data_IF_471146401819
#
_entry.id   IF_471146401819
#
_cell.length_a   1.000
_cell.length_b   1.000
_cell.length_c   1.000
_cell.angle_alpha   90.00
_cell.angle_beta   90.00
_cell.angle_gamma   90.00
#
_symmetry.space_group_name_H-M   'P 1'
#
loop_
_entity.id
_entity.type
_entity.pdbx_description
1 polymer ?
#
# COMPACT_ATOMS: atom_id res chain seq x y z
N UNK A 1 -4.34 45.30 -33.80
CA UNK A 1 -4.27 43.88 -34.41
C UNK A 1 -5.17 43.42 -35.52
N UNK A 2 -4.83 42.76 -36.29
CA UNK A 2 -5.96 41.54 -37.08
C UNK A 2 -6.21 40.90 -36.49
N UNK A 3 -7.68 40.33 -37.02
CA UNK A 3 -7.68 38.78 -36.44
C UNK A 3 -7.12 37.77 -36.18
N UNK A 4 -6.22 37.59 -37.66
CA UNK A 4 -5.18 36.68 -37.55
C UNK A 4 -4.12 36.32 -36.46
N UNK A 5 -3.65 37.54 -36.16
CA UNK A 5 -2.91 37.68 -35.22
C UNK A 5 -3.32 36.88 -33.93
N UNK A 6 -4.93 37.73 -33.55
CA UNK A 6 -5.14 37.47 -32.13
C UNK A 6 -5.72 35.72 -32.20
N UNK A 7 -5.80 34.92 -33.16
CA UNK A 7 -5.96 33.68 -33.10
C UNK A 7 -4.46 33.15 -32.75
N UNK A 8 -3.59 33.74 -33.75
CA UNK A 8 -2.80 33.12 -33.24
C UNK A 8 -1.98 32.87 -31.84
N UNK A 9 -1.99 34.11 -30.82
CA UNK A 9 -1.71 34.25 -29.91
C UNK A 9 -2.58 33.76 -29.08
N UNK A 10 -3.92 33.22 -29.20
CA UNK A 10 -5.30 32.40 -28.70
C UNK A 10 -4.19 30.85 -28.39
N UNK A 11 -4.08 30.11 -30.04
CA UNK A 11 -3.58 28.89 -29.96
C UNK A 11 -2.45 28.88 -29.19
N UNK A 12 -1.28 29.68 -29.41
CA UNK A 12 0.05 29.86 -28.53
C UNK A 12 -0.18 29.81 -27.17
N UNK A 13 -1.20 30.61 -26.43
CA UNK A 13 -1.32 30.33 -24.99
C UNK A 13 -2.04 28.89 -24.70
N UNK A 14 -2.78 28.47 -25.49
CA UNK A 14 -3.44 26.86 -25.62
C UNK A 14 -2.81 26.15 -25.00
N UNK A 15 -1.30 25.73 -26.28
CA UNK A 15 -0.71 25.57 -25.87
C UNK A 15 0.33 24.96 -24.98
N UNK A 16 0.58 26.36 -24.46
CA UNK A 16 1.36 26.28 -22.76
C UNK A 16 0.39 26.15 -21.89
N UNK A 17 -0.80 26.44 -22.08
CA UNK A 17 -1.60 25.67 -20.60
C UNK A 17 -2.07 24.14 -21.05
N UNK A 18 -1.66 23.29 -21.90
CA UNK A 18 -2.03 21.79 -22.21
C UNK A 18 -0.45 21.28 -22.22
N UNK A 19 0.42 21.98 -22.41
CA UNK A 19 1.85 21.62 -22.18
C UNK A 19 2.05 21.72 -20.07
N UNK A 20 2.01 22.77 -19.52
CA UNK A 20 1.58 23.04 -18.57
C UNK A 20 0.86 21.74 -17.91
N UNK A 21 -0.28 21.16 -18.00
CA UNK A 21 -1.09 20.47 -17.14
C UNK A 21 -0.24 19.02 -17.43
N UNK A 22 -0.22 18.67 -18.97
CA UNK A 22 0.48 17.56 -19.26
C UNK A 22 2.15 16.98 -17.73
N UNK A 23 3.08 18.10 -17.95
CA UNK A 23 3.74 17.90 -17.21
C UNK A 23 3.66 17.75 -15.47
N UNK A 24 2.76 18.63 -15.28
CA UNK A 24 2.05 18.82 -13.64
C UNK A 24 1.60 16.78 -13.91
N UNK A 25 0.38 16.34 -14.32
CA UNK A 25 -0.13 14.67 -14.15
C UNK A 25 1.37 14.51 -14.28
N UNK A 26 1.97 14.21 -15.28
CA UNK A 26 3.07 13.04 -15.08
C UNK A 26 3.97 13.09 -13.73
N UNK A 27 4.21 14.44 -13.21
CA UNK A 27 4.90 14.90 -11.91
C UNK A 27 3.97 13.64 -10.52
N UNK A 28 2.46 14.02 -10.79
CA UNK A 28 1.96 13.25 -9.69
C UNK A 28 2.16 11.93 -9.96
N UNK A 29 2.22 11.45 -11.33
CA UNK A 29 1.90 10.01 -11.27
C UNK A 29 3.64 9.18 -11.09
N UNK A 30 4.19 9.85 -11.56
CA UNK A 30 5.72 9.54 -11.26
C UNK A 30 5.64 9.35 -9.28
N UNK A 31 5.21 10.60 -8.76
CA UNK A 31 5.43 10.47 -7.20
C UNK A 31 5.10 9.08 -6.68
N UNK A 32 3.42 8.76 -7.27
CA UNK A 32 2.79 7.80 -7.14
C UNK A 32 3.47 6.22 -6.97
N UNK A 33 4.68 6.29 -8.50
CA UNK A 33 4.85 5.33 -8.71
C UNK A 33 6.43 4.69 -7.76
N UNK A 34 6.83 6.31 -7.39
CA UNK A 34 8.22 6.33 -5.95
C UNK A 34 7.69 5.45 -5.06
N UNK A 35 6.50 4.80 -4.65
CA UNK A 35 6.56 4.24 -3.53
C UNK A 35 7.16 3.01 -3.69
N UNK A 36 8.00 2.48 -2.64
CA UNK A 36 8.58 0.93 -2.49
C UNK A 36 7.04 -0.12 -2.65
N UNK A 37 7.17 -1.32 -3.60
CA UNK A 37 6.64 -2.12 -3.91
C UNK A 37 5.95 -2.63 -2.22
N UNK A 38 5.04 -2.88 -1.57
CA UNK A 38 4.75 -3.77 -0.49
C UNK A 38 4.12 -4.82 -0.86
N UNK A 39 4.43 -5.91 -0.92
CA UNK A 39 4.24 -7.26 -0.58
C UNK A 39 3.90 -8.40 0.35
N UNK A 40 2.89 -9.02 0.22
CA UNK A 40 2.15 -10.15 1.45
C UNK A 40 2.54 -11.44 1.31
N UNK A 41 3.26 -11.90 1.63
CA UNK A 41 3.45 -13.89 2.03
C UNK A 41 2.88 -14.37 2.61
N UNK A 42 1.45 -15.12 2.64
CA UNK A 42 1.65 -16.39 3.55
C UNK A 42 3.40 -17.51 4.11
N UNK A 43 2.67 -17.52 5.18
CA UNK A 43 4.01 -18.84 5.50
C UNK A 43 3.12 -19.97 6.16
N UNK A 44 3.34 -21.21 5.73
CA UNK A 44 3.34 -22.47 6.20
C UNK A 44 3.93 -23.09 7.10
N UNK A 45 3.86 -23.55 8.24
CA UNK A 45 4.15 -24.00 9.65
C UNK A 45 3.37 -25.52 9.80
N UNK A 46 4.32 -26.16 10.37
CA UNK A 46 3.86 -27.75 10.63
C UNK A 46 2.60 -27.21 11.80
N UNK A 47 2.28 -26.09 12.83
CA UNK A 47 1.20 -26.04 13.54
C UNK A 47 0.22 -24.42 13.20
N UNK A 48 0.54 -24.20 12.32
CA UNK A 48 -0.80 -23.33 11.22
C UNK A 48 0.22 -22.01 10.31
N UNK A 49 -0.60 -21.38 10.82
CA UNK A 49 0.02 -20.04 9.34
C UNK A 49 0.52 -18.83 10.20
N UNK A 50 1.68 -18.43 8.98
CA UNK A 50 1.99 -16.92 9.55
C UNK A 50 2.04 -16.08 8.48
N UNK A 51 2.65 -14.89 8.52
CA UNK A 51 2.85 -14.07 7.32
C UNK A 51 4.15 -13.15 7.16
N UNK A 52 4.72 -12.77 5.96
CA UNK A 52 5.54 -11.95 5.91
C UNK A 52 5.60 -10.96 4.97
N UNK A 53 5.16 -9.67 5.30
CA UNK A 53 5.39 -8.53 4.47
C UNK A 53 6.86 -8.23 3.96
N UNK A 54 7.16 -7.75 2.93
CA UNK A 54 8.20 -7.12 2.03
C UNK A 54 7.91 -5.71 1.57
N UNK A 55 8.96 -5.32 1.56
CA UNK A 55 8.93 -3.88 0.95
C UNK A 55 10.31 -4.08 0.08
N UNK A 56 10.14 -3.57 -0.94
CA UNK A 56 11.35 -3.65 -2.45
C UNK A 56 12.18 -5.11 -2.48
N UNK A 57 11.23 -6.05 -1.93
CA UNK A 57 11.56 -7.68 -2.54
C UNK A 57 12.26 -7.61 -0.95
N UNK A 58 12.56 -7.37 -0.16
CA UNK A 58 13.32 -7.57 1.58
C UNK A 58 11.87 -7.67 2.63
N UNK A 59 12.30 -8.84 3.31
CA UNK A 59 11.74 -8.71 4.60
C UNK A 59 11.38 -7.71 5.38
N UNK A 60 10.54 -7.15 5.84
CA UNK A 60 10.43 -6.00 6.67
C UNK A 60 9.61 -6.16 8.21
N UNK A 61 8.63 -7.64 8.02
CA UNK A 61 8.03 -7.93 8.96
C UNK A 61 7.92 -9.36 8.57
N UNK A 62 8.00 -10.50 9.92
CA UNK A 62 8.12 -11.97 9.50
C UNK A 62 7.51 -11.71 10.66
N UNK A 63 5.80 -12.19 11.05
CA UNK A 63 4.77 -12.82 11.56
C UNK A 63 4.86 -14.14 11.61
N UNK A 64 5.20 -15.06 12.99
CA UNK A 64 4.72 -16.40 13.32
C UNK A 64 3.47 -16.79 13.97
N UNK A 65 3.14 -15.58 14.70
CA UNK A 65 2.50 -16.04 15.53
C UNK A 65 1.10 -15.05 15.17
N UNK A 66 0.04 -15.13 15.99
CA UNK A 66 -1.45 -14.41 16.35
C UNK A 66 -0.42 -13.25 17.22
N UNK A 67 -0.46 -11.55 16.38
CA UNK A 67 0.26 -10.15 17.16
C UNK A 67 -0.77 -10.27 18.24
N UNK A 68 -0.49 -9.17 19.44
CA UNK A 68 -1.49 -8.88 20.69
C UNK A 68 -1.96 -10.53 21.52
N UNK A 69 -1.54 -11.41 21.24
CA UNK A 69 -1.81 -12.54 22.34
C UNK A 69 -0.98 -12.97 22.85
N UNK A 70 -1.12 -13.47 24.38
CA UNK A 70 0.07 -14.15 25.46
C UNK A 70 0.48 -15.12 25.22
N UNK A 71 -0.32 -15.90 24.15
CA UNK A 71 0.15 -17.25 23.86
C UNK A 71 1.24 -17.20 22.27
N UNK A 72 1.98 -18.29 22.24
CA UNK A 72 2.45 -18.12 20.78
C UNK A 72 1.78 -18.95 20.01
N UNK A 73 0.47 -19.04 19.56
CA UNK A 73 -0.31 -19.62 18.92
C UNK A 73 -0.43 -18.94 17.02
N UNK A 74 -0.48 -19.69 16.58
CA UNK A 74 -0.30 -19.25 14.55
C UNK A 74 -1.71 -19.73 14.27
N UNK A 75 -2.10 -18.53 13.44
CA UNK A 75 -3.11 -18.02 12.76
C UNK A 75 -3.52 -20.10 12.26
N UNK A 76 -5.09 -19.96 12.29
CA UNK A 76 -5.91 -21.63 12.18
C UNK A 76 -5.82 -21.83 10.85
N UNK A 77 -5.46 -20.56 9.60
CA UNK A 77 -5.68 -20.71 8.68
C UNK A 77 -5.12 -19.72 7.20
N UNK A 78 -4.33 -20.16 6.25
CA UNK A 78 -3.96 -18.86 5.29
C UNK A 78 -4.60 -17.58 5.06
N UNK A 79 -6.07 -17.78 5.10
CA UNK A 79 -6.91 -17.05 5.04
C UNK A 79 -6.70 -15.85 5.95
N UNK A 80 -6.73 -16.30 7.19
CA UNK A 80 -6.89 -15.64 8.70
C UNK A 80 -4.94 -14.60 8.56
N UNK A 81 -4.52 -15.50 8.22
CA UNK A 81 -2.76 -14.84 8.48
C UNK A 81 -3.02 -13.71 7.21
N UNK A 82 -3.50 -13.69 6.54
CA UNK A 82 -3.05 -12.95 5.12
C UNK A 82 -4.04 -11.84 5.50
N UNK A 83 -5.35 -11.91 6.10
CA UNK A 83 -6.33 -10.87 6.54
C UNK A 83 -5.70 -10.21 7.51
N UNK A 84 -5.08 -10.58 8.34
CA UNK A 84 -4.68 -9.78 9.30
C UNK A 84 -3.15 -8.63 8.78
N UNK A 85 -2.56 -9.73 8.07
CA UNK A 85 -0.82 -9.44 6.98
C UNK A 85 -1.80 -8.46 5.92
N UNK A 86 -2.54 -8.05 5.66
CA UNK A 86 -3.58 -6.93 4.38
C UNK A 86 -3.49 -5.95 5.43
N UNK A 87 -3.70 -6.14 6.99
CA UNK A 87 -4.21 -5.05 7.56
C UNK A 87 -2.88 -3.86 7.98
N UNK A 88 -1.71 -4.91 8.13
CA UNK A 88 0.07 -4.43 8.11
C UNK A 88 -0.03 -3.92 6.97
N UNK A 89 -0.02 -4.35 5.97
CA UNK A 89 -0.05 -3.87 4.11
C UNK A 89 -0.63 -2.14 4.18
N UNK A 90 -2.23 -2.10 4.51
CA UNK A 90 -2.70 -1.13 4.61
C UNK A 90 -1.79 -0.24 5.50
N UNK A 91 -1.72 -0.52 7.11
CA UNK A 91 -1.02 0.27 7.89
C UNK A 91 0.39 1.14 6.98
N UNK A 92 1.40 0.06 6.23
CA UNK A 92 3.07 0.51 5.52
C UNK A 92 2.27 1.79 4.96
N UNK A 93 1.41 1.09 4.01
CA UNK A 93 1.04 1.99 3.16
C UNK A 93 0.63 3.71 3.22
N UNK A 94 -0.04 3.97 4.27
CA UNK A 94 -1.13 4.90 5.18
C UNK A 94 0.05 5.86 5.65
N UNK A 95 1.40 5.41 5.99
CA UNK A 95 2.27 5.89 6.95
C UNK A 95 2.06 5.19 8.44
N UNK A 96 1.56 4.99 8.65
CA UNK A 96 0.94 4.25 10.21
C UNK A 96 1.76 3.27 10.70
N UNK A 97 2.43 3.19 12.19
CA UNK A 97 2.72 2.19 12.90
C UNK A 97 1.92 0.95 12.22
N UNK A 98 2.96 -0.01 11.81
CA UNK A 98 2.11 -1.02 11.40
C UNK A 98 2.09 -2.45 12.46
N UNK A 99 1.37 -2.10 13.80
CA UNK A 99 1.37 -2.41 14.96
C UNK A 99 -0.31 -3.19 14.86
N UNK A 100 -0.58 -4.40 15.07
CA UNK A 100 -1.90 -5.39 15.44
C UNK A 100 -2.56 -5.38 17.07
N UNK A 101 -3.33 -4.59 17.35
CA UNK A 101 -4.22 -4.51 18.54
C UNK A 101 -4.79 -5.90 18.78
N UNK A 102 -5.11 -5.95 20.29
CA UNK A 102 -5.70 -7.40 20.36
C UNK A 102 -7.61 -7.05 20.20
N UNK A 103 -8.04 -5.78 20.07
CA UNK A 103 -8.95 -5.60 19.36
C UNK A 103 -10.21 -6.01 17.93
N UNK A 104 -8.31 -5.44 17.38
CA UNK A 104 -8.04 -5.81 16.14
C UNK A 104 -8.41 -7.10 15.67
N UNK A 105 -7.86 -7.87 16.01
CA UNK A 105 -7.98 -9.49 16.22
C UNK A 105 -8.92 -9.66 16.36
N UNK A 106 -9.70 -9.39 17.24
CA UNK A 106 -11.15 -9.94 17.79
C UNK A 106 -12.08 -9.45 17.01
N UNK A 107 -11.97 -8.17 16.06
CA UNK A 107 -12.69 -7.37 15.41
C UNK A 107 -12.90 -8.38 14.06
N UNK A 108 -11.43 -8.93 13.80
CA UNK A 108 -11.36 -9.95 12.50
C UNK A 108 -11.83 -11.16 12.62
N UNK A 109 -12.41 -11.60 13.61
CA UNK A 109 -12.72 -12.96 13.65
C UNK A 109 -11.85 -13.93 13.94
N UNK A 110 -10.92 -13.92 14.47
CA UNK A 110 -9.21 -14.61 14.37
C UNK A 110 -9.60 -15.71 15.74
N UNK A 111 -9.72 -16.50 15.86
CA UNK A 111 -9.95 -17.74 16.53
C UNK A 111 -8.53 -18.04 17.33
N UNK A 112 -8.26 -18.00 18.39
CA UNK A 112 -6.79 -18.39 19.02
C UNK A 112 -7.28 -18.77 20.32
#
# INVERSE_FOLDING_TARGET
MTKKNLLVWLVSAAMLVAGYVILFTKKNQQAANDLLPVDLHSVKMADGWGYEVLVDKKIFIHQDCIPAISSFKKFNSESEALLIGNKVVEKIKSGHKPAVTLQEINASGIHY
#
